data_IF_330733283820
#
_entry.id   IF_330733283820
#
_cell.length_a   1.000
_cell.length_b   1.000
_cell.length_c   1.000
_cell.angle_alpha   90.00
_cell.angle_beta   90.00
_cell.angle_gamma   90.00
#
_symmetry.space_group_name_H-M   'P 1'
#
loop_
_entity.id
_entity.type
_entity.pdbx_description
1 polymer ?
#
# COMPACT_ATOMS: atom_id res chain seq x y z
N UNK A 1 -0.26 -4.29 -26.32
CA UNK A 1 -0.42 -3.46 -24.91
C UNK A 1 -1.29 -2.46 -25.49
N UNK A 2 -2.75 -1.86 -25.11
CA UNK A 2 -3.03 -0.90 -25.69
C UNK A 2 -2.34 0.37 -24.57
N UNK A 3 -2.04 1.55 -25.18
CA UNK A 3 -1.32 2.54 -24.60
C UNK A 3 -2.50 3.56 -24.56
N UNK A 4 -2.95 3.85 -23.51
CA UNK A 4 -4.18 5.30 -23.54
C UNK A 4 -3.55 6.23 -23.64
N UNK A 5 -3.43 6.44 -25.52
CA UNK A 5 -2.21 8.13 -25.66
C UNK A 5 -3.50 8.85 -24.84
N UNK A 6 -2.97 10.12 -24.21
CA UNK A 6 -3.55 11.49 -23.98
C UNK A 6 -3.98 11.56 -22.84
N UNK A 7 -3.76 10.87 -21.65
CA UNK A 7 -4.12 11.14 -20.28
C UNK A 7 -2.65 11.17 -19.27
N UNK A 8 -1.81 12.47 -19.82
CA UNK A 8 -0.99 12.45 -18.78
C UNK A 8 -1.54 13.00 -17.53
N UNK A 9 -1.45 12.15 -16.28
CA UNK A 9 -1.97 12.29 -15.36
C UNK A 9 -3.82 11.93 -14.95
N UNK A 10 -4.11 11.37 -16.40
CA UNK A 10 -5.58 11.22 -16.28
C UNK A 10 -5.64 10.38 -14.71
N UNK A 11 -6.68 10.30 -14.00
CA UNK A 11 -7.26 9.44 -12.99
C UNK A 11 -8.40 7.65 -13.97
N UNK A 12 -8.14 6.68 -13.33
CA UNK A 12 -9.16 5.50 -13.83
C UNK A 12 -10.21 6.20 -12.76
N UNK A 13 -11.36 6.87 -13.49
CA UNK A 13 -12.27 6.83 -12.79
C UNK A 13 -13.12 5.43 -12.45
N UNK A 14 -13.16 5.55 -10.85
CA UNK A 14 -14.19 4.31 -10.43
C UNK A 14 -13.00 3.46 -10.14
N UNK A 15 -11.71 3.00 -10.60
CA UNK A 15 -10.69 2.17 -10.30
C UNK A 15 -10.00 2.03 -8.80
N UNK A 16 -10.06 1.33 -7.93
CA UNK A 16 -9.84 1.23 -6.41
C UNK A 16 -8.09 1.13 -6.77
N UNK A 17 -7.55 2.16 -5.97
CA UNK A 17 -6.06 1.56 -5.55
C UNK A 17 -5.75 1.47 -3.93
N UNK A 18 -5.14 1.72 -3.40
CA UNK A 18 -4.65 2.03 -1.99
C UNK A 18 -3.74 3.10 -1.81
N UNK A 19 -3.70 3.72 -0.45
CA UNK A 19 -2.96 4.93 0.09
C UNK A 19 -2.82 4.09 1.71
N UNK A 20 -1.70 3.48 1.44
CA UNK A 20 -0.49 2.96 2.75
C UNK A 20 0.08 3.73 3.68
N UNK A 21 0.35 4.26 4.83
CA UNK A 21 0.63 4.57 5.78
C UNK A 21 2.14 3.51 5.97
N UNK A 22 3.22 4.24 5.75
CA UNK A 22 4.57 3.35 6.72
C UNK A 22 5.24 4.37 6.81
N UNK A 23 6.01 3.79 7.89
CA UNK A 23 6.53 4.92 9.12
C UNK A 23 8.35 4.79 7.92
N UNK A 24 9.03 5.81 8.57
CA UNK A 24 10.34 6.16 7.47
C UNK A 24 11.17 4.88 7.78
N UNK A 25 11.30 4.04 8.96
CA UNK A 25 12.37 3.15 8.96
C UNK A 25 11.95 2.10 7.89
N UNK A 26 10.72 2.02 7.94
CA UNK A 26 10.25 0.82 6.74
C UNK A 26 10.19 1.33 5.48
N UNK A 27 9.77 2.50 5.40
CA UNK A 27 10.25 2.78 3.78
C UNK A 27 11.74 3.19 3.52
N UNK A 28 12.65 3.19 4.47
CA UNK A 28 13.63 2.86 3.79
C UNK A 28 14.15 1.55 3.47
N UNK A 29 13.73 0.51 4.15
CA UNK A 29 13.84 -0.82 4.02
C UNK A 29 13.33 -0.99 2.73
N UNK A 30 12.13 -0.86 2.25
CA UNK A 30 11.09 -0.84 1.10
C UNK A 30 11.95 -0.57 -0.16
N UNK A 31 12.78 0.66 -0.39
CA UNK A 31 13.53 1.31 -1.27
C UNK A 31 14.74 0.62 -1.30
N UNK A 32 15.21 -0.17 -0.35
CA UNK A 32 16.92 -0.63 -0.32
C UNK A 32 16.25 -1.65 -0.64
N UNK A 33 14.97 -2.57 -1.12
CA UNK A 33 14.96 -3.98 -1.43
C UNK A 33 14.82 -4.66 -0.68
N UNK A 34 15.42 -4.63 0.90
CA UNK A 34 15.74 -5.69 1.80
C UNK A 34 13.85 -6.09 2.08
N UNK A 35 13.12 -5.33 2.23
CA UNK A 35 11.85 -5.59 2.96
C UNK A 35 11.33 -5.47 1.49
N UNK A 36 10.41 -6.96 1.36
CA UNK A 36 9.73 -7.05 -0.12
C UNK A 36 8.49 -7.46 0.37
N UNK A 37 7.75 -7.71 1.93
CA UNK A 37 6.61 -7.82 2.21
C UNK A 37 6.15 -7.39 3.29
N UNK A 38 4.91 -6.30 3.16
CA UNK A 38 4.47 -4.82 3.83
C UNK A 38 3.39 -5.63 5.19
N UNK A 39 3.58 -6.26 6.32
CA UNK A 39 2.87 -6.91 7.22
C UNK A 39 1.77 -5.96 7.76
N UNK A 40 0.42 -6.49 7.63
CA UNK A 40 -0.73 -5.41 8.38
C UNK A 40 -1.68 -6.69 8.59
N UNK A 41 -2.68 -5.91 9.76
CA UNK A 41 -3.94 -6.67 10.27
C UNK A 41 -4.69 -7.01 9.27
N UNK A 42 -5.35 -6.09 8.39
CA UNK A 42 -6.03 -6.27 7.47
C UNK A 42 -5.59 -6.08 5.84
N UNK A 43 -6.60 -6.27 5.31
CA UNK A 43 -6.26 -6.28 3.47
C UNK A 43 -7.56 -5.62 2.83
N UNK A 44 -7.04 -4.67 1.78
CA UNK A 44 -8.44 -4.63 0.64
C UNK A 44 -9.31 -5.88 0.47
N UNK A 45 -10.48 -5.35 -0.19
CA UNK A 45 -10.97 -6.53 -0.66
C UNK A 45 -11.56 -6.54 -2.04
N UNK A 46 -10.22 -6.72 -2.78
CA UNK A 46 -9.36 -6.37 -3.85
C UNK A 46 -8.64 -7.72 -3.90
N UNK A 47 -9.37 -8.39 -5.54
CA UNK A 47 -8.19 -8.81 -5.94
C UNK A 47 -6.55 -8.98 -6.18
N UNK A 48 -5.07 -9.04 -6.42
CA UNK A 48 -4.36 -8.73 -6.43
C UNK A 48 -4.27 -8.79 -8.11
N UNK A 49 -3.46 -8.42 -8.57
CA UNK A 49 -2.43 -7.12 -8.30
C UNK A 49 -3.48 -5.95 -8.26
N UNK A 50 -3.15 -5.34 -7.22
CA UNK A 50 -3.85 -4.03 -7.03
C UNK A 50 -2.69 -2.89 -6.37
N UNK A 51 -2.69 -1.59 -7.15
CA UNK A 51 -1.86 -0.49 -6.72
C UNK A 51 -1.90 0.43 -5.44
N UNK A 52 -0.75 0.67 -4.71
CA UNK A 52 -0.64 0.75 -3.54
C UNK A 52 0.28 2.15 -3.92
N UNK A 53 -0.34 2.89 -2.66
CA UNK A 53 0.87 4.24 -2.74
C UNK A 53 1.36 4.43 -1.42
N UNK A 54 2.43 4.63 -1.48
CA UNK A 54 3.11 4.77 0.08
C UNK A 54 3.38 6.37 0.25
N UNK A 55 2.52 6.34 1.84
CA UNK A 55 2.70 7.71 2.11
C UNK A 55 3.83 7.58 3.27
N UNK A 56 4.68 8.39 4.19
CA UNK A 56 5.78 8.14 4.20
C UNK A 56 5.19 8.82 5.40
N UNK A 57 5.05 8.43 6.37
CA UNK A 57 4.62 9.05 8.04
C UNK A 57 5.53 10.27 8.64
N UNK A 58 4.88 11.25 8.95
CA UNK A 58 5.93 12.02 9.72
C UNK A 58 5.98 13.18 8.37
N UNK A 59 6.33 12.50 7.29
CA UNK A 59 7.24 13.10 6.09
C UNK A 59 6.23 14.70 5.62
N UNK A 60 4.70 13.45 5.62
CA UNK A 60 3.68 14.49 4.63
C UNK A 60 3.11 14.37 3.04
N UNK A 61 4.40 13.20 2.87
CA UNK A 61 4.39 12.79 1.30
C UNK A 61 3.92 11.45 0.98
N UNK A 62 3.62 11.49 -0.09
CA UNK A 62 3.05 10.19 -0.55
C UNK A 62 4.52 10.08 -1.95
N UNK A 63 5.70 9.10 -1.63
CA UNK A 63 7.06 8.99 -2.13
C UNK A 63 6.97 7.95 -3.32
N UNK A 64 6.21 7.30 -3.25
CA UNK A 64 5.87 5.92 -4.61
C UNK A 64 5.02 5.13 -4.25
N UNK A 65 5.06 4.62 -5.24
CA UNK A 65 3.73 3.35 -5.62
C UNK A 65 4.16 2.12 -5.83
N UNK A 66 3.90 1.15 -5.71
CA UNK A 66 4.11 -0.84 -5.54
C UNK A 66 3.12 -1.27 -6.18
N UNK A 67 3.06 -2.61 -6.85
CA UNK A 67 2.09 -3.26 -7.23
C UNK A 67 2.07 -3.95 -6.00
N UNK A 68 0.65 -4.61 -5.64
CA UNK A 68 0.51 -5.21 -4.36
C UNK A 68 0.13 -6.91 -5.34
N UNK A 69 0.84 -7.57 -5.93
CA UNK A 69 0.56 -8.66 -6.86
C UNK A 69 0.59 -9.87 -5.76
N UNK A 70 0.51 -10.00 -4.39
CA UNK A 70 0.03 -11.27 -3.75
C UNK A 70 0.01 -11.20 -1.94
N UNK A 71 -1.13 -11.54 -1.79
CA UNK A 71 -1.42 -11.51 -0.29
C UNK A 71 -1.18 -12.94 0.43
N UNK A 72 -0.20 -12.63 1.55
CA UNK A 72 0.26 -14.18 1.82
C UNK A 72 -1.01 -13.86 3.44
N UNK A 73 -1.46 -15.14 3.87
CA UNK A 73 -1.85 -15.19 5.10
C UNK A 73 -0.57 -15.71 5.86
N UNK A 74 -0.74 -14.29 6.94
CA UNK A 74 -0.34 -15.53 8.68
C UNK A 74 -0.62 -15.39 9.46
N UNK A 75 -0.79 -16.50 9.90
CA UNK A 75 -1.60 -17.27 11.08
C UNK A 75 -1.04 -16.66 12.68
N UNK A 76 -2.18 -16.87 13.54
CA UNK A 76 -2.29 -15.70 14.67
C UNK A 76 -1.03 -16.10 15.59
N UNK A 77 -0.40 -17.46 14.98
CA UNK A 77 0.87 -17.76 16.08
C UNK A 77 2.16 -16.96 15.72
N UNK A 78 1.98 -15.89 14.31
CA UNK A 78 3.10 -15.27 13.43
C UNK A 78 4.08 -15.92 13.14
N UNK A 79 3.72 -17.12 12.52
CA UNK A 79 4.22 -18.45 12.13
C UNK A 79 4.22 -17.93 10.25
N UNK A 80 4.83 -17.48 10.22
CA UNK A 80 4.85 -17.05 8.67
C UNK A 80 5.74 -17.64 7.51
N UNK A 81 5.77 -18.90 6.75
CA UNK A 81 6.65 -19.75 6.02
C UNK A 81 7.88 -18.96 6.00
N UNK A 82 9.29 -19.62 6.35
CA UNK A 82 9.97 -19.38 6.35
C UNK A 82 11.20 -18.88 5.43
N UNK A 83 10.46 -19.05 4.32
CA UNK A 83 10.72 -18.15 3.03
C UNK A 83 10.88 -17.61 3.02
N UNK A 84 9.09 -16.61 3.63
CA UNK A 84 8.38 -15.09 3.49
C UNK A 84 8.54 -14.11 4.63
N UNK A 85 9.49 -14.84 5.34
CA UNK A 85 9.88 -14.46 7.32
C UNK A 85 10.84 -12.78 7.21
N UNK A 86 12.23 -13.18 6.34
CA UNK A 86 12.92 -12.65 5.78
C UNK A 86 12.64 -11.65 5.27
N UNK A 87 12.34 -11.44 3.73
CA UNK A 87 11.57 -10.29 3.41
C UNK A 87 10.79 -8.98 4.42
N UNK A 88 9.87 -9.21 5.58
CA UNK A 88 9.46 -8.61 6.18
C UNK A 88 10.31 -7.52 6.73
N UNK A 89 10.97 -7.86 6.87
CA UNK A 89 12.39 -7.46 8.14
C UNK A 89 11.73 -6.74 9.31
N UNK A 90 11.28 -8.10 9.96
CA UNK A 90 10.24 -8.66 11.08
C UNK A 90 10.85 -9.72 11.87
N UNK A 91 11.38 -9.56 13.15
CA UNK A 91 11.86 -10.40 14.05
C UNK A 91 10.46 -11.24 14.15
N UNK A 92 10.96 -12.70 14.47
CA UNK A 92 9.54 -13.42 14.67
C UNK A 92 8.65 -13.09 16.24
N UNK A 93 9.45 -12.10 16.99
CA UNK A 93 8.84 -11.96 18.25
C UNK A 93 8.11 -10.39 17.93
N UNK A 94 8.52 -9.33 17.24
CA UNK A 94 8.05 -8.61 16.67
C UNK A 94 6.70 -8.44 15.93
N UNK A 95 6.60 -9.91 15.05
CA UNK A 95 5.46 -10.01 14.31
C UNK A 95 4.40 -10.61 15.25
N UNK A 96 4.65 -11.63 16.36
CA UNK A 96 3.57 -11.95 17.53
C UNK A 96 3.39 -10.69 17.97
N UNK A 97 4.17 -9.72 18.91
CA UNK A 97 3.59 -8.92 19.18
C UNK A 97 2.75 -7.66 18.76
N UNK A 98 3.12 -7.56 16.96
CA UNK A 98 2.56 -6.76 16.33
C UNK A 98 0.92 -7.72 16.08
N UNK A 99 0.86 -8.87 15.68
CA UNK A 99 -0.56 -9.36 15.44
C UNK A 99 -1.31 -9.95 16.62
N UNK A 100 -0.59 -10.07 17.82
CA UNK A 100 -1.00 -10.32 19.17
C UNK A 100 -2.15 -11.85 18.95
N UNK A 101 -1.56 -12.90 18.43
CA UNK A 101 -2.07 -13.50 18.11
C UNK A 101 -3.48 -14.22 17.52
N UNK A 102 -3.16 -12.82 16.87
CA UNK A 102 -5.06 -12.76 15.47
C UNK A 102 -4.15 -12.75 14.11
N UNK A 103 -4.88 -13.43 13.23
CA UNK A 103 -4.38 -13.17 11.59
C UNK A 103 -3.91 -12.47 11.22
N UNK A 104 -2.63 -12.06 10.21
CA UNK A 104 -2.63 -11.27 9.58
C UNK A 104 -2.10 -11.28 8.30
N UNK A 105 -2.23 -10.65 7.57
CA UNK A 105 -1.49 -10.54 6.07
C UNK A 105 -0.43 -9.70 5.58
N UNK A 106 0.44 -10.88 4.61
CA UNK A 106 1.90 -9.79 4.08
C UNK A 106 1.12 -9.39 2.65
N UNK A 107 1.40 -8.21 2.36
CA UNK A 107 1.19 -7.35 1.33
C UNK A 107 2.82 -7.82 0.50
N UNK A 108 3.12 -8.54 -0.74
CA UNK A 108 3.85 -8.63 -1.21
C UNK A 108 3.96 -7.36 -2.49
N UNK A 109 5.46 -6.60 -2.52
CA UNK A 109 5.89 -5.33 -2.47
C UNK A 109 6.61 -5.55 -4.37
N UNK A 110 5.47 -5.12 -5.48
CA UNK A 110 6.40 -6.35 -6.79
C UNK A 110 6.27 -4.29 -7.58
N UNK A 111 7.38 -4.37 -8.62
CA UNK A 111 7.21 -2.88 -9.42
C UNK A 111 7.37 -2.07 -8.34
N UNK A 112 7.91 -1.88 -7.70
CA UNK A 112 8.25 -0.59 -6.87
C UNK A 112 9.06 0.68 -7.52
N UNK A 113 8.25 1.93 -7.30
CA UNK A 113 8.80 2.97 -8.17
C UNK A 113 8.53 4.03 -7.28
N UNK A 114 9.74 4.68 -6.49
CA UNK A 114 9.78 6.15 -6.23
C UNK A 114 9.66 7.10 -7.16
N UNK A 115 9.24 8.26 -6.43
CA UNK A 115 8.67 9.32 -7.23
C UNK A 115 10.36 9.95 -7.29
N UNK A 116 10.50 10.44 -8.03
CA UNK A 116 11.86 11.42 -7.86
C UNK A 116 11.22 13.16 -7.01
N UNK A 117 10.01 13.30 -7.11
CA UNK A 117 9.40 14.70 -6.37
C UNK A 117 8.19 13.74 -5.88
N UNK A 118 8.77 13.43 -4.41
CA UNK A 118 7.16 13.49 -3.81
C UNK A 118 6.36 14.43 -3.88
N UNK A 119 5.15 13.65 -3.65
CA UNK A 119 3.63 14.20 -4.24
C UNK A 119 2.47 14.39 -2.51
N UNK A 120 2.12 15.34 -2.65
CA UNK A 120 1.15 16.05 -1.99
C UNK A 120 -0.16 15.24 -1.66
N UNK A 121 -0.19 14.57 -0.67
CA UNK A 121 -1.71 14.41 0.04
C UNK A 121 -2.97 14.68 -1.09
N UNK A 122 -3.10 15.96 -0.77
CA UNK A 122 -4.33 16.48 -1.41
C UNK A 122 -4.02 16.16 -3.07
N UNK A 123 -3.23 15.81 -3.86
CA UNK A 123 -3.32 15.10 -5.63
C UNK A 123 -3.87 13.97 -5.56
N UNK A 124 -4.70 13.30 -4.53
CA UNK A 124 -4.98 11.73 -4.37
C UNK A 124 -6.53 11.89 -4.09
N UNK A 125 -7.30 11.91 -4.70
CA UNK A 125 -8.70 11.63 -4.69
C UNK A 125 -8.94 10.25 -3.74
N UNK A 126 -9.93 10.44 -2.19
CA UNK A 126 -10.12 9.39 -1.65
C UNK A 126 -11.27 8.82 -2.02
N UNK A 127 -11.47 7.14 -1.44
CA UNK A 127 -13.01 6.41 -2.09
C UNK A 127 -13.49 6.18 -0.78
N UNK A 128 -14.62 6.71 -0.44
CA UNK A 128 -15.24 6.31 0.80
C UNK A 128 -16.50 5.64 0.60
N UNK A 129 -16.65 4.57 1.25
CA UNK A 129 -17.93 3.53 0.97
C UNK A 129 -19.31 4.06 1.82
N UNK A 130 -20.13 4.55 0.87
CA UNK A 130 -21.42 4.82 0.95
C UNK A 130 -22.38 3.69 0.53
N UNK A 131 -23.34 3.67 1.31
CA UNK A 131 -24.68 3.33 0.90
C UNK A 131 -24.96 3.00 -0.62
N UNK A 132 -24.55 4.08 -1.60
CA UNK A 132 -24.54 4.21 -2.90
C UNK A 132 -23.57 3.72 -3.57
N UNK A 133 -22.46 3.03 -3.03
CA UNK A 133 -20.79 2.47 -4.06
C UNK A 133 -19.90 3.35 -3.37
N UNK A 134 -19.36 3.51 -3.72
CA UNK A 134 -17.73 4.30 -3.67
C UNK A 134 -18.15 5.70 -3.96
N UNK A 135 -17.84 7.06 -3.19
CA UNK A 135 -17.88 8.38 -3.13
C UNK A 135 -16.91 8.99 -3.24
N UNK A 136 -16.11 9.00 -4.27
CA UNK A 136 -14.83 10.37 -4.62
C UNK A 136 -15.01 11.53 -3.84
N UNK A 137 -13.70 11.99 -2.94
CA UNK A 137 -13.37 13.46 -2.10
C UNK A 137 -12.02 13.58 -1.70
N UNK A 138 -11.79 14.86 -1.18
CA UNK A 138 -10.65 14.60 -0.83
C UNK A 138 -9.74 14.45 0.51
N UNK A 139 -8.85 14.00 0.37
CA UNK A 139 -8.10 13.39 1.26
C UNK A 139 -7.21 14.87 2.25
N UNK A 140 -7.68 14.69 3.42
CA UNK A 140 -7.71 15.81 4.64
C UNK A 140 -6.86 15.31 5.55
N UNK A 141 -6.04 14.09 5.77
CA UNK A 141 -5.30 13.51 6.28
C UNK A 141 -5.14 12.03 5.99
N UNK A 142 -3.70 11.79 6.49
CA UNK A 142 -2.83 10.12 6.08
C UNK A 142 -4.03 9.09 6.52
N UNK A 143 -4.38 8.07 5.91
CA UNK A 143 -4.89 6.98 7.10
C UNK A 143 -3.74 6.40 8.26
N UNK A 144 -5.00 5.94 9.06
CA UNK A 144 -3.94 5.38 10.19
C UNK A 144 -2.88 4.00 9.83
N UNK A 145 -3.72 3.06 8.89
CA UNK A 145 -2.96 2.04 8.31
C UNK A 145 -3.18 2.29 7.06
N UNK A 146 -4.24 1.87 6.28
CA UNK A 146 -4.52 2.25 4.63
C UNK A 146 -6.23 2.66 4.55
N UNK A 147 -6.28 3.26 3.04
CA UNK A 147 -7.21 3.49 2.62
C UNK A 147 -7.35 3.41 1.50
N UNK A 148 -8.63 3.16 0.37
CA UNK A 148 -9.34 3.21 -0.42
C UNK A 148 -8.82 4.39 -1.44
N UNK A 149 -8.68 4.53 -2.53
CA UNK A 149 -8.20 6.03 -3.05
C UNK A 149 -8.30 5.81 -4.78
N UNK A 150 -8.73 6.66 -5.62
CA UNK A 150 -8.90 6.36 -7.29
C UNK A 150 -7.67 5.81 -7.78
N UNK A 151 -7.45 4.96 -8.14
CA UNK A 151 -5.94 4.89 -9.16
C UNK A 151 -5.99 6.21 -10.46
N UNK A 152 -4.68 6.55 -10.19
CA UNK A 152 -4.17 7.30 -11.22
C UNK A 152 -3.11 6.97 -12.30
N UNK A 153 -3.48 7.21 -12.97
CA UNK A 153 -2.75 6.89 -14.60
C UNK A 153 -1.48 7.75 -14.22
N UNK A 154 -0.05 7.43 -14.05
CA UNK A 154 1.12 8.74 -14.03
C UNK A 154 2.29 8.28 -15.30
N UNK A 155 2.02 8.98 -16.06
CA UNK A 155 2.81 9.27 -17.11
C UNK A 155 4.03 10.10 -16.22
N UNK A 156 4.72 9.97 -15.60
CA UNK A 156 6.12 10.86 -14.89
C UNK A 156 7.21 10.46 -15.69
#
# INVERSE_FOLDING_TARGET
>A
MARFAGNAGGRRKGMKAVLISIRPKWCEKIISGEKTIEVRKTRPKMNPPFKCYIYKCGNGKVIGEFLCDEIININGAGRIPSDAARPTCLEPAELHQYLRAATGFGWHISDLRIYDHPRDLWEFTGLRQTKYGLAPGPITRPPQSWRYVEEEIWNG
#
